data_IF_497655649633
#
_entry.id   IF_497655649633
#
_cell.length_a   1.000
_cell.length_b   1.000
_cell.length_c   1.000
_cell.angle_alpha   90.00
_cell.angle_beta   90.00
_cell.angle_gamma   90.00
#
_symmetry.space_group_name_H-M   'P 1'
#
loop_
_entity.id
_entity.type
_entity.pdbx_description
1 polymer ?
#
# COMPACT_ATOMS: atom_id res chain seq x y z
N UNK A 1 0.21 -17.99 -6.78
CA UNK A 1 0.68 -18.76 -5.63
C UNK A 1 1.72 -18.19 -4.74
N UNK A 2 1.95 -17.34 -3.77
CA UNK A 2 1.99 -16.38 -2.97
C UNK A 2 2.83 -16.75 -1.27
N UNK A 3 4.09 -15.70 -0.69
CA UNK A 3 3.90 -15.60 0.58
C UNK A 3 3.37 -14.45 0.87
N UNK A 4 3.00 -14.43 2.40
CA UNK A 4 2.45 -13.16 2.86
C UNK A 4 3.27 -12.38 3.78
N UNK A 5 4.86 -12.71 3.14
CA UNK A 5 5.90 -11.86 4.56
C UNK A 5 7.17 -11.49 3.34
N UNK A 6 6.65 -11.37 1.94
CA UNK A 6 7.43 -10.59 1.30
C UNK A 6 6.92 -10.23 0.11
N UNK A 7 8.16 -9.23 -0.89
CA UNK A 7 8.05 -8.28 -1.78
C UNK A 7 8.30 -9.63 -2.98
N UNK A 8 7.71 -9.12 -4.04
CA UNK A 8 7.72 -9.86 -5.46
C UNK A 8 7.51 -11.46 -4.92
N UNK A 9 7.36 -11.81 -4.05
CA UNK A 9 7.68 -13.54 -3.87
C UNK A 9 6.40 -14.09 -4.15
N UNK A 10 5.55 -14.13 -5.43
CA UNK A 10 4.85 -14.74 -6.51
C UNK A 10 5.67 -16.07 -6.97
N UNK A 11 4.64 -16.91 -7.74
CA UNK A 11 4.69 -17.65 -8.77
C UNK A 11 3.48 -17.98 -9.57
N UNK A 12 3.22 -17.62 -10.73
CA UNK A 12 2.09 -18.11 -11.75
C UNK A 12 2.44 -19.31 -12.17
N UNK A 13 1.13 -19.95 -11.78
CA UNK A 13 1.75 -21.78 -11.61
C UNK A 13 0.35 -21.68 -12.99
N UNK A 14 0.60 -21.85 -14.37
CA UNK A 14 -0.05 -22.19 -15.03
C UNK A 14 0.09 -23.86 -15.62
N UNK A 15 -0.92 -24.52 -14.98
CA UNK A 15 -0.90 -26.23 -15.19
C UNK A 15 0.16 -27.03 -14.04
N UNK A 16 1.05 -27.54 -14.43
CA UNK A 16 1.85 -28.37 -14.04
C UNK A 16 3.46 -27.74 -14.08
N UNK A 17 3.37 -27.99 -12.83
CA UNK A 17 5.26 -27.19 -12.29
C UNK A 17 6.41 -28.59 -12.91
N UNK A 18 6.77 -27.68 -14.43
CA UNK A 18 7.74 -28.46 -14.79
C UNK A 18 8.92 -29.28 -14.41
N UNK A 19 9.80 -28.60 -12.92
CA UNK A 19 10.61 -28.38 -12.01
C UNK A 19 9.71 -28.32 -10.82
N UNK A 20 9.61 -29.15 -10.08
CA UNK A 20 9.25 -29.42 -8.67
C UNK A 20 10.42 -29.23 -7.72
N UNK A 21 11.34 -29.79 -8.64
CA UNK A 21 12.50 -29.10 -7.21
C UNK A 21 12.75 -28.31 -7.27
N UNK A 22 13.35 -27.30 -8.48
CA UNK A 22 13.63 -25.92 -8.16
C UNK A 22 12.54 -25.30 -7.77
N UNK A 23 11.07 -25.56 -8.02
CA UNK A 23 10.13 -24.54 -7.17
C UNK A 23 10.10 -24.77 -5.62
N UNK A 24 10.42 -26.39 -5.01
CA UNK A 24 10.25 -26.02 -4.10
C UNK A 24 11.43 -25.24 -3.30
N UNK A 25 12.75 -25.31 -4.01
CA UNK A 25 13.69 -25.02 -3.43
C UNK A 25 14.02 -23.20 -2.94
N UNK A 26 13.42 -22.88 -4.19
CA UNK A 26 13.01 -21.40 -4.35
C UNK A 26 12.24 -20.79 -3.45
N UNK A 27 10.73 -21.87 -3.14
CA UNK A 27 9.87 -21.46 -1.49
C UNK A 27 10.62 -21.54 -0.60
N UNK A 28 11.03 -22.31 -0.44
CA UNK A 28 12.07 -22.84 0.87
C UNK A 28 12.99 -21.61 1.39
N UNK A 29 13.78 -21.25 -0.11
CA UNK A 29 14.31 -19.89 0.24
C UNK A 29 13.39 -18.80 1.13
N UNK A 30 12.44 -18.80 0.26
CA UNK A 30 11.26 -17.42 0.67
C UNK A 30 10.91 -17.54 2.08
N UNK A 31 10.36 -19.23 2.49
CA UNK A 31 10.50 -19.45 3.86
C UNK A 31 10.96 -18.74 4.87
N UNK A 32 12.39 -19.28 4.77
CA UNK A 32 12.91 -19.12 5.53
C UNK A 32 13.57 -17.65 5.66
N UNK A 33 13.53 -16.66 4.65
CA UNK A 33 13.73 -15.14 5.37
C UNK A 33 12.64 -14.66 6.01
N UNK A 34 13.10 -13.48 6.12
CA UNK A 34 12.26 -12.39 6.65
C UNK A 34 12.15 -10.98 6.35
N UNK A 35 11.57 -10.91 4.62
CA UNK A 35 12.03 -9.56 4.08
C UNK A 35 11.79 -8.02 5.08
N UNK A 36 10.72 -7.80 5.34
CA UNK A 36 10.86 -6.45 6.14
C UNK A 36 11.60 -6.52 6.96
N UNK A 37 12.67 -7.07 7.37
CA UNK A 37 13.74 -6.72 8.30
C UNK A 37 15.14 -6.06 7.34
N UNK A 38 14.71 -5.81 6.08
CA UNK A 38 15.51 -5.24 5.07
C UNK A 38 15.20 -4.14 5.07
N UNK A 39 14.01 -3.29 5.46
CA UNK A 39 13.40 -2.05 5.16
C UNK A 39 13.21 -1.55 6.53
N UNK A 40 13.62 -2.26 7.62
CA UNK A 40 13.21 -1.86 8.99
C UNK A 40 11.15 -2.07 9.19
N UNK A 41 10.63 -2.32 8.30
CA UNK A 41 9.26 -2.88 8.45
C UNK A 41 8.93 -3.52 9.98
N UNK A 42 8.85 -2.83 11.25
CA UNK A 42 8.66 -3.81 12.11
C UNK A 42 7.24 -4.14 12.18
N UNK A 43 6.20 -3.91 11.92
CA UNK A 43 5.27 -4.57 12.26
C UNK A 43 4.74 -5.68 11.03
N UNK A 44 6.09 -6.31 10.18
CA UNK A 44 5.66 -7.45 9.59
C UNK A 44 6.88 -8.78 10.30
N UNK A 45 7.28 -8.11 11.71
CA UNK A 45 8.62 -8.89 12.22
C UNK A 45 7.93 -10.26 12.84
N UNK A 46 6.50 -9.77 13.79
CA UNK A 46 5.89 -11.29 13.77
C UNK A 46 5.25 -12.18 13.00
N UNK A 47 5.13 -11.81 11.62
CA UNK A 47 4.25 -12.12 10.58
C UNK A 47 4.79 -13.58 10.43
N UNK A 48 4.17 -14.84 10.73
CA UNK A 48 4.54 -16.27 10.44
C UNK A 48 4.41 -16.44 8.83
N UNK A 49 5.64 -16.54 8.18
CA UNK A 49 5.37 -17.21 7.06
C UNK A 49 4.44 -18.19 6.72
N UNK A 50 3.70 -18.20 5.63
CA UNK A 50 2.39 -18.93 4.89
C UNK A 50 2.73 -18.57 3.23
N UNK A 51 2.37 -20.03 2.84
CA UNK A 51 1.92 -20.08 1.76
C UNK A 51 0.72 -19.87 0.74
N UNK A 52 0.48 -19.46 -0.25
CA UNK A 52 -1.04 -19.32 -0.43
C UNK A 52 -1.33 -19.53 -1.75
N UNK A 53 -2.09 -20.36 -2.25
CA UNK A 53 -2.83 -20.46 -3.55
C UNK A 53 -3.69 -20.34 -3.83
N UNK A 54 -3.91 -18.76 -4.93
CA UNK A 54 -4.86 -18.55 -4.85
C UNK A 54 -5.27 -18.66 -6.63
N UNK A 55 -6.42 -18.00 -7.08
CA UNK A 55 -6.98 -18.02 -8.39
C UNK A 55 -6.08 -17.15 -9.28
N UNK A 56 -5.61 -16.93 -10.17
CA UNK A 56 -5.49 -15.19 -11.07
C UNK A 56 -6.60 -15.27 -11.78
N UNK A 57 -6.48 -14.12 -11.13
CA UNK A 57 -8.07 -13.52 -12.01
C UNK A 57 -7.27 -12.95 -13.37
N UNK A 58 -8.38 -13.10 -14.62
CA UNK A 58 -7.75 -12.53 -15.80
C UNK A 58 -9.27 -11.86 -16.49
N UNK A 59 -9.06 -11.07 -16.99
CA UNK A 59 -9.92 -10.51 -18.19
C UNK A 59 -9.39 -10.92 -19.33
N UNK A 60 -10.24 -11.12 -20.61
CA UNK A 60 -9.74 -11.71 -21.77
C UNK A 60 -8.90 -12.20 -21.94
N UNK A 61 -8.57 -13.51 -21.32
CA UNK A 61 -7.20 -14.09 -21.09
C UNK A 61 -6.12 -13.36 -20.60
N UNK A 62 -6.24 -12.12 -20.00
CA UNK A 62 -4.77 -11.64 -19.42
C UNK A 62 -4.80 -11.31 -17.92
N UNK A 63 -3.95 -10.86 -17.36
CA UNK A 63 -4.02 -11.31 -16.05
C UNK A 63 -5.16 -9.78 -15.55
N UNK A 64 -5.63 -9.59 -14.79
CA UNK A 64 -6.43 -8.04 -14.81
C UNK A 64 -5.56 -7.23 -14.35
N UNK A 65 -5.71 -6.09 -14.70
CA UNK A 65 -4.64 -5.09 -15.26
C UNK A 65 -5.81 -3.61 -14.12
N UNK A 66 -6.99 -3.87 -13.74
CA UNK A 66 -7.62 -2.97 -13.16
C UNK A 66 -7.24 -2.72 -11.88
N UNK A 67 -6.66 -1.77 -11.16
CA UNK A 67 -6.05 -2.23 -9.40
C UNK A 67 -6.63 -1.22 -9.11
N UNK A 68 -7.46 -1.22 -7.74
CA UNK A 68 -7.58 -0.04 -6.60
C UNK A 68 -6.80 -0.23 -5.60
N UNK A 69 -5.89 0.95 -4.91
CA UNK A 69 -5.29 0.94 -3.90
C UNK A 69 -5.90 1.73 -3.10
N UNK A 70 -6.49 1.69 -1.79
CA UNK A 70 -7.34 3.04 -0.78
C UNK A 70 -5.95 2.82 0.04
N UNK A 71 -5.55 4.06 0.58
CA UNK A 71 -5.31 4.39 1.35
C UNK A 71 -6.34 5.06 2.31
N UNK A 72 -6.67 4.11 4.11
CA UNK A 72 -7.23 3.94 5.17
C UNK A 72 -6.51 5.14 6.24
N UNK A 73 -6.75 5.73 6.65
CA UNK A 73 -6.33 6.79 7.73
C UNK A 73 -7.12 6.19 9.04
N UNK A 74 -7.05 5.67 9.54
CA UNK A 74 -8.41 5.24 11.08
C UNK A 74 -9.74 5.08 9.96
N UNK A 75 -10.17 5.66 10.54
CA UNK A 75 -11.93 5.89 10.00
C UNK A 75 -11.94 6.80 8.72
N UNK A 76 -11.24 7.08 8.08
CA UNK A 76 -10.98 8.05 6.78
C UNK A 76 -10.39 7.24 6.13
N UNK A 77 -11.04 7.29 4.59
CA UNK A 77 -10.15 7.01 3.24
C UNK A 77 -9.16 8.36 2.66
N UNK A 78 -8.41 8.66 2.31
CA UNK A 78 -7.91 9.74 1.95
C UNK A 78 -7.91 9.80 0.16
N UNK A 79 -7.45 8.82 0.11
CA UNK A 79 -7.40 8.81 -2.02
C UNK A 79 -7.14 7.08 -2.07
N UNK A 80 -7.50 6.71 -3.51
CA UNK A 80 -7.44 5.45 -4.25
C UNK A 80 -6.43 6.01 -4.98
N UNK A 81 -5.23 5.07 -5.29
CA UNK A 81 -4.23 5.31 -6.45
C UNK A 81 -4.75 3.87 -7.08
N UNK A 82 -4.68 4.20 -8.32
CA UNK A 82 -5.29 3.00 -9.48
C UNK A 82 -4.50 3.28 -10.81
N UNK A 83 -4.45 1.31 -11.25
CA UNK A 83 -4.02 1.51 -12.42
C UNK A 83 -5.58 1.07 -13.46
N UNK A 84 -5.50 1.83 -14.31
CA UNK A 84 -6.48 0.88 -15.15
C UNK A 84 -6.13 0.81 -16.81
N UNK A 85 -6.74 -0.16 -17.28
CA UNK A 85 -5.98 -0.92 -18.88
C UNK A 85 -6.67 0.37 -19.72
N UNK A 86 -5.54 0.68 -20.78
CA UNK A 86 -6.44 2.07 -21.72
C UNK A 86 -7.30 0.69 -22.71
N UNK A 87 -8.28 1.42 -22.89
CA UNK A 87 -9.22 0.77 -23.85
C UNK A 87 -8.56 0.49 -25.53
N UNK A 88 -8.83 -0.54 -25.90
CA UNK A 88 -8.24 -0.47 -27.26
C UNK A 88 -6.86 -0.83 -27.52
N UNK A 89 -5.82 -0.70 -26.21
CA UNK A 89 -4.29 -0.97 -26.12
C UNK A 89 -4.00 -1.73 -25.31
N UNK A 90 -2.63 -2.40 -25.33
CA UNK A 90 -2.03 -3.01 -24.09
C UNK A 90 -1.50 -1.76 -23.11
N UNK A 91 -2.00 -0.90 -23.31
CA UNK A 91 -1.61 0.52 -22.08
C UNK A 91 -2.24 0.15 -20.83
N UNK A 92 -1.43 0.27 -19.88
CA UNK A 92 -1.94 0.86 -18.61
C UNK A 92 -1.86 2.39 -18.18
N UNK A 93 -2.91 2.86 -17.43
CA UNK A 93 -2.89 4.13 -16.74
C UNK A 93 -2.76 4.26 -15.51
N UNK A 94 -2.11 5.01 -14.82
CA UNK A 94 -1.88 5.01 -14.02
C UNK A 94 -3.02 6.80 -12.95
N UNK A 95 -3.36 6.68 -12.27
CA UNK A 95 -4.02 8.06 -11.56
C UNK A 95 -4.03 7.76 -9.97
N UNK A 96 -5.21 8.96 -9.58
CA UNK A 96 -5.17 9.01 -8.18
C UNK A 96 -6.63 9.49 -8.04
N UNK A 97 -7.77 9.01 -7.50
CA UNK A 97 -9.23 9.26 -7.62
C UNK A 97 -9.03 10.02 -5.68
N UNK A 98 -9.86 10.83 -5.42
CA UNK A 98 -10.36 11.35 -4.29
C UNK A 98 -11.69 10.10 -4.22
N UNK A 99 -12.21 10.45 -2.85
CA UNK A 99 -13.16 9.68 -2.18
C UNK A 99 -14.75 9.93 -2.79
N UNK A 100 -14.91 10.93 -3.67
CA UNK A 100 -15.99 11.17 -4.71
C UNK A 100 -15.92 10.27 -6.23
N UNK A 101 -14.64 10.55 -6.17
CA UNK A 101 -14.30 9.56 -7.78
C UNK A 101 -13.87 10.54 -8.50
N UNK A 102 -13.58 11.47 -8.06
CA UNK A 102 -12.81 12.85 -8.92
C UNK A 102 -11.20 12.16 -9.14
N UNK A 103 -10.78 12.64 -10.35
CA UNK A 103 -9.21 12.75 -11.00
C UNK A 103 -8.44 13.27 -10.39
N UNK A 104 -7.40 12.99 -9.98
CA UNK A 104 -6.46 14.18 -9.66
C UNK A 104 -5.59 14.28 -11.34
N UNK A 105 -5.55 15.58 -11.40
CA UNK A 105 -3.58 15.49 -12.32
C UNK A 105 -3.21 15.82 -11.58
N UNK A 106 -1.74 15.05 -12.11
CA UNK A 106 -0.24 15.04 -11.44
C UNK A 106 0.65 14.83 -12.10
N UNK A 107 1.83 15.01 -11.42
CA UNK A 107 3.01 14.60 -12.16
C UNK A 107 3.52 13.16 -11.33
N UNK A 108 4.26 12.37 -11.92
CA UNK A 108 5.35 11.17 -11.10
C UNK A 108 6.37 11.41 -11.76
N UNK A 109 7.58 10.70 -11.55
CA UNK A 109 8.72 10.76 -11.59
C UNK A 109 9.07 10.03 -13.16
N UNK A 110 7.83 9.49 -13.53
CA UNK A 110 8.17 8.51 -14.83
C UNK A 110 6.66 8.52 -15.81
N UNK A 111 6.17 10.03 -15.50
CA UNK A 111 5.41 10.95 -16.55
C UNK A 111 4.16 11.19 -15.79
N UNK A 112 3.19 11.53 -16.78
CA UNK A 112 2.09 12.54 -16.04
C UNK A 112 0.97 11.38 -15.77
N UNK A 113 0.30 11.80 -14.81
CA UNK A 113 -0.88 10.80 -14.40
C UNK A 113 -2.17 10.97 -15.75
N UNK A 114 -2.42 10.17 -15.88
CA UNK A 114 -3.62 10.14 -17.04
C UNK A 114 -5.12 10.78 -16.35
N UNK A 115 -6.08 10.91 -16.86
CA UNK A 115 -7.51 11.23 -16.63
C UNK A 115 -8.04 9.87 -16.18
N UNK A 116 -7.63 9.52 -15.10
CA UNK A 116 -8.57 8.32 -14.52
C UNK A 116 -9.83 8.52 -14.38
N UNK A 117 -10.70 7.27 -14.92
CA UNK A 117 -12.19 7.08 -14.95
C UNK A 117 -12.46 6.21 -13.47
N UNK A 118 -13.50 6.64 -12.24
CA UNK A 118 -14.09 5.69 -11.38
C UNK A 118 -14.87 4.89 -11.76
N UNK A 119 -15.22 3.38 -11.48
CA UNK A 119 -16.03 2.35 -12.44
C UNK A 119 -17.45 2.66 -11.01
N UNK A 120 -18.12 2.12 -11.27
CA UNK A 120 -19.39 2.17 -11.00
C UNK A 120 -19.29 0.94 -9.79
N UNK A 121 -18.21 -0.05 -9.46
CA UNK A 121 -17.94 -0.53 -7.96
C UNK A 121 -16.91 0.81 -7.07
N UNK A 122 -16.84 1.62 -7.53
CA UNK A 122 -15.76 2.41 -6.97
C UNK A 122 -16.41 2.68 -5.26
N UNK A 123 -17.29 3.28 -4.93
CA UNK A 123 -18.10 3.13 -3.57
C UNK A 123 -18.26 1.73 -2.88
N UNK A 124 -18.81 1.14 -3.65
CA UNK A 124 -18.69 -0.29 -2.58
C UNK A 124 -17.14 -0.54 -2.51
N UNK A 125 -15.83 -0.69 -3.26
CA UNK A 125 -15.28 -0.88 -2.54
C UNK A 125 -13.87 0.27 -1.63
N UNK A 126 -14.38 1.81 -1.83
CA UNK A 126 -14.39 2.54 -0.74
C UNK A 126 -15.17 2.38 0.63
N UNK A 127 -16.16 1.64 0.27
CA UNK A 127 -16.84 1.39 2.27
C UNK A 127 -15.92 -0.50 2.04
N UNK A 128 -15.43 -1.35 1.79
CA UNK A 128 -15.14 -2.13 1.93
C UNK A 128 -13.30 -1.87 2.45
N UNK A 129 -13.01 -0.84 1.64
CA UNK A 129 -11.36 -0.29 2.84
C UNK A 129 -11.73 0.21 3.13
N UNK A 130 -12.92 1.34 3.62
CA UNK A 130 -13.10 1.79 5.32
C UNK A 130 -13.61 0.46 6.35
N UNK A 131 -14.08 -0.63 6.00
CA UNK A 131 -14.48 -1.55 7.01
C UNK A 131 -13.90 -2.32 7.13
N UNK A 132 -12.66 -2.66 6.05
CA UNK A 132 -11.24 -3.09 6.52
C UNK A 132 -10.09 -2.68 7.24
N UNK A 133 -10.05 -1.11 7.34
CA UNK A 133 -9.64 -0.14 7.68
C UNK A 133 -9.55 0.52 8.59
N UNK A 134 -10.20 0.34 9.26
CA UNK A 134 -10.97 0.78 10.70
C UNK A 134 -10.06 0.42 11.57
N UNK A 135 -10.09 -0.97 11.41
CA UNK A 135 -8.63 -1.45 12.65
C UNK A 135 -7.54 -0.71 13.02
N UNK A 136 -7.07 -0.09 12.00
CA UNK A 136 -5.43 0.33 12.02
C UNK A 136 -5.23 1.94 12.07
N UNK A 137 -4.30 2.74 12.41
CA UNK A 137 -4.19 3.59 12.54
C UNK A 137 -3.95 4.61 11.13
N UNK A 138 -3.25 3.50 10.46
CA UNK A 138 -3.21 3.41 8.63
C UNK A 138 -3.14 1.99 8.23
N UNK A 139 -3.46 1.82 6.96
CA UNK A 139 -3.56 0.97 6.28
C UNK A 139 -3.81 1.15 4.66
N UNK A 140 -3.01 0.41 3.70
CA UNK A 140 -3.22 0.09 2.36
C UNK A 140 -4.22 -1.00 2.18
N UNK A 141 -5.52 -0.35 1.89
CA UNK A 141 -6.58 -1.56 1.41
C UNK A 141 -6.28 -2.09 -0.30
N UNK A 142 -5.83 -3.17 -0.62
CA UNK A 142 -5.61 -2.99 -2.43
C UNK A 142 -6.45 -3.97 -3.14
N UNK A 143 -7.37 -4.14 -3.84
CA UNK A 143 -8.49 -4.39 -4.95
C UNK A 143 -8.44 -4.80 -6.38
N UNK A 144 -8.56 -5.25 -7.11
CA UNK A 144 -8.96 -5.79 -8.19
C UNK A 144 -9.92 -5.50 -8.66
N UNK A 145 -10.34 -5.29 -9.73
CA UNK A 145 -11.97 -5.32 -10.52
C UNK A 145 -12.05 -6.06 -11.52
N UNK A 146 -12.75 -7.53 -11.56
CA UNK A 146 -12.82 -7.86 -12.97
C UNK A 146 -14.14 -8.17 -13.11
N UNK A 147 -14.14 -8.00 -14.40
CA UNK A 147 -16.08 -8.56 -14.86
C UNK A 147 -17.02 -7.73 -14.09
N UNK A 148 -16.86 -6.59 -13.55
CA UNK A 148 -17.83 -6.16 -12.35
C UNK A 148 -17.64 -6.49 -11.31
N UNK A 149 -16.83 -7.67 -10.40
CA UNK A 149 -16.66 -8.09 -9.49
C UNK A 149 -15.23 -7.61 -9.20
N UNK A 150 -15.84 -6.75 -7.52
CA UNK A 150 -14.15 -6.36 -7.03
C UNK A 150 -13.88 -7.83 -6.12
N UNK A 151 -12.51 -7.56 -5.86
CA UNK A 151 -11.64 -9.01 -5.07
C UNK A 151 -10.71 -8.04 -4.63
N UNK A 152 -10.67 -8.81 -3.23
CA UNK A 152 -9.65 -8.37 -2.07
C UNK A 152 -8.69 -8.58 -2.32
N UNK A 153 -7.49 -7.91 -2.71
CA UNK A 153 -6.07 -8.42 -2.99
C UNK A 153 -4.97 -8.62 -1.53
N UNK A 154 -4.74 -7.18 -0.72
CA UNK A 154 -3.89 -7.09 0.04
C UNK A 154 -4.20 -5.79 1.18
N UNK A 155 -3.74 -6.26 2.36
CA UNK A 155 -3.70 -5.00 3.41
C UNK A 155 -1.83 -4.69 3.26
N UNK A 156 -1.66 -3.67 3.44
CA UNK A 156 -0.42 -2.95 3.62
C UNK A 156 -0.24 -2.08 3.87
N UNK A 157 0.90 -2.17 5.37
CA UNK A 157 0.93 -1.33 6.29
C UNK A 157 2.07 -0.75 6.05
N UNK A 158 3.28 -0.99 5.16
CA UNK A 158 4.54 0.01 4.74
C UNK A 158 4.16 -0.21 3.40
N UNK A 159 3.63 0.80 3.09
CA UNK A 159 3.71 1.02 0.91
C UNK A 159 4.87 1.42 0.75
N UNK A 160 5.61 1.17 -0.43
CA UNK A 160 6.75 1.34 -0.51
C UNK A 160 8.05 1.32 1.07
N UNK A 161 8.27 0.52 1.51
CA UNK A 161 8.80 0.36 2.53
C UNK A 161 8.86 1.71 3.52
N UNK A 162 7.66 2.33 3.47
CA UNK A 162 7.18 3.18 4.27
C UNK A 162 8.37 4.71 4.19
N UNK A 163 9.17 4.42 2.66
CA UNK A 163 10.24 5.59 2.39
C UNK A 163 9.76 5.96 1.38
N UNK A 164 8.71 6.21 0.71
CA UNK A 164 8.07 7.01 -0.56
C UNK A 164 8.46 7.87 -0.81
N UNK A 165 9.56 8.11 -1.70
CA UNK A 165 10.06 9.28 -1.88
C UNK A 165 9.60 9.67 -3.75
N UNK A 166 9.18 8.98 -4.35
CA UNK A 166 8.81 9.08 -5.62
C UNK A 166 7.20 9.08 -6.03
N UNK A 167 6.37 9.14 -4.98
CA UNK A 167 5.24 9.22 -5.07
C UNK A 167 4.34 11.08 -5.51
N UNK A 168 3.82 10.77 -5.97
CA UNK A 168 2.79 12.29 -6.48
C UNK A 168 2.35 12.38 -5.20
N UNK A 169 3.17 13.77 -5.03
CA UNK A 169 3.57 15.15 -4.07
C UNK A 169 1.78 14.93 -3.87
N UNK A 170 1.11 15.34 -4.46
CA UNK A 170 -0.84 15.34 -4.07
C UNK A 170 -1.01 13.97 -3.20
N UNK A 171 -0.77 12.69 -3.51
CA UNK A 171 -0.92 11.93 -3.08
C UNK A 171 -0.40 11.60 -1.42
N UNK A 172 0.54 12.22 -1.52
CA UNK A 172 1.17 12.28 0.19
C UNK A 172 0.88 13.41 0.90
N UNK A 173 0.30 14.42 0.04
CA UNK A 173 -0.44 15.90 0.89
C UNK A 173 -1.51 15.37 1.56
N UNK A 174 -2.81 14.31 0.41
CA UNK A 174 -3.87 13.43 1.12
C UNK A 174 -3.82 12.84 2.02
N UNK A 175 -2.56 11.76 1.92
CA UNK A 175 -2.43 11.22 2.83
C UNK A 175 -1.70 11.59 4.26
N UNK A 176 -0.86 12.36 4.16
CA UNK A 176 -0.68 13.03 5.53
C UNK A 176 -1.58 13.66 6.12
N UNK A 177 -2.79 14.79 5.21
CA UNK A 177 -4.33 14.96 6.04
C UNK A 177 -5.28 14.10 6.24
N UNK A 178 -5.49 12.61 6.15
CA UNK A 178 -6.25 11.64 6.56
C UNK A 178 -5.57 10.78 7.97
N UNK A 179 -4.23 10.85 7.65
CA UNK A 179 -3.61 9.96 8.79
C UNK A 179 -2.67 11.07 9.61
N UNK A 180 -3.73 11.28 10.70
CA UNK A 180 -3.69 12.29 12.09
C UNK A 180 -2.66 11.57 12.78
N UNK A 181 -1.53 11.52 12.95
CA UNK A 181 -0.55 10.54 13.84
C UNK A 181 -1.18 10.81 15.71
N UNK A 182 -1.63 12.06 16.02
CA UNK A 182 -2.45 12.20 17.31
C UNK A 182 -3.81 11.80 17.57
N UNK A 183 -4.49 10.83 16.25
CA UNK A 183 -5.35 9.96 16.44
C UNK A 183 -5.14 8.33 16.61
N UNK A 184 -3.79 8.11 16.81
CA UNK A 184 -3.23 6.97 16.62
C UNK A 184 -3.25 6.10 18.15
N UNK A 185 -3.70 4.90 18.46
CA UNK A 185 -3.78 3.75 19.44
C UNK A 185 -2.77 4.63 20.23
N UNK A 186 -1.52 4.90 19.76
CA UNK A 186 -0.19 4.70 20.81
C UNK A 186 -0.59 6.52 21.71
N UNK A 187 -1.30 7.10 20.69
CA UNK A 187 -1.55 8.60 21.07
C UNK A 187 -2.68 8.94 21.85
N UNK A 188 -3.46 7.89 22.11
CA UNK A 188 -4.75 8.11 22.41
C UNK A 188 -4.99 7.01 23.37
N UNK A 189 -4.13 6.07 23.54
CA UNK A 189 -3.74 5.04 24.75
C UNK A 189 -2.89 5.48 26.20
N UNK A 190 -3.26 5.25 27.56
CA UNK A 190 -2.21 5.46 28.53
C UNK A 190 -1.14 4.53 28.27
N UNK A 191 0.12 5.45 27.78
CA UNK A 191 1.25 4.59 27.84
C UNK A 191 2.19 5.35 29.23
N UNK A 192 3.62 3.68 29.35
CA UNK A 192 4.33 3.40 30.47
C UNK A 192 5.34 3.90 30.06
N UNK A 193 6.51 4.05 31.09
CA UNK A 193 7.98 4.22 31.18
C UNK A 193 8.42 5.48 30.55
N UNK A 194 9.42 5.09 29.48
CA UNK A 194 9.75 6.08 28.26
C UNK A 194 8.90 6.07 27.19
N UNK A 195 7.74 5.20 26.60
CA UNK A 195 6.79 5.75 25.86
C UNK A 195 5.37 6.66 26.19
N UNK A 196 5.57 6.96 27.62
CA UNK A 196 5.08 8.27 27.85
C UNK A 196 6.00 9.17 28.16
N UNK A 197 6.98 9.44 28.13
CA UNK A 197 7.55 10.50 27.89
C UNK A 197 7.91 10.93 26.22
N UNK A 198 7.77 9.92 25.72
CA UNK A 198 7.96 9.95 23.91
C UNK A 198 7.00 10.48 23.30
N UNK A 199 5.37 10.11 24.15
CA UNK A 199 4.15 10.76 23.64
C UNK A 199 4.13 11.65 24.49
N UNK A 200 4.59 12.20 25.35
CA UNK A 200 4.22 13.42 25.93
C UNK A 200 5.25 15.07 24.81
N UNK A 201 6.67 14.63 24.56
CA UNK A 201 7.10 15.24 23.44
C UNK A 201 6.76 14.93 21.98
N UNK A 202 6.53 14.35 21.72
CA UNK A 202 5.44 14.16 20.31
C UNK A 202 4.32 14.94 20.12
N UNK A 203 3.51 15.00 21.25
CA UNK A 203 2.20 15.86 21.21
C UNK A 203 2.80 17.43 21.70
N UNK A 204 4.09 17.84 22.06
CA UNK A 204 4.60 19.03 22.06
C UNK A 204 4.88 19.55 20.93
N UNK A 205 5.54 18.65 20.52
CA UNK A 205 6.27 18.48 19.24
C UNK A 205 5.46 18.93 17.80
N UNK A 206 4.34 18.25 17.78
CA UNK A 206 2.73 18.24 16.80
C UNK A 206 1.88 19.78 17.08
N UNK A 207 1.82 20.28 18.20
CA UNK A 207 1.21 21.17 18.68
C UNK A 207 1.87 22.45 18.63
N UNK A 208 2.98 22.65 18.24
CA UNK A 208 4.12 23.73 17.82
C UNK A 208 4.98 24.28 18.64
N UNK A 209 5.09 23.01 20.40
CA UNK A 209 5.33 23.68 21.11
C UNK A 209 6.92 23.28 21.37
N UNK A 210 7.14 22.97 20.41
CA UNK A 210 8.77 22.39 20.09
C UNK A 210 9.29 23.07 18.71
N UNK A 211 9.80 23.97 18.86
CA UNK A 211 10.42 24.44 17.22
C UNK A 211 10.91 22.82 16.65
N UNK A 212 9.81 22.59 15.46
CA UNK A 212 10.13 21.40 14.73
C UNK A 212 11.84 21.79 14.22
N UNK A 213 12.63 21.19 14.19
CA UNK A 213 13.79 21.28 13.38
C UNK A 213 13.71 21.32 12.02
N UNK A 214 14.00 22.75 11.14
CA UNK A 214 14.20 22.54 9.92
C UNK A 214 14.10 21.32 9.44
N UNK A 215 13.00 20.47 8.08
CA UNK A 215 13.65 19.57 7.20
C UNK A 215 14.42 19.52 6.47
N UNK A 216 15.46 19.00 6.66
CA UNK A 216 16.91 18.96 6.62
C UNK A 216 16.84 17.23 5.63
N UNK A 217 15.79 16.47 5.57
CA UNK A 217 15.80 15.31 4.69
C UNK A 217 15.87 15.76 3.34
N UNK A 218 16.80 15.30 2.87
CA UNK A 218 17.17 15.38 1.35
C UNK A 218 15.43 15.07 0.46
N UNK A 219 14.75 15.88 -0.12
CA UNK A 219 13.99 14.97 -1.18
C UNK A 219 14.79 14.39 -2.31
N UNK A 220 14.17 13.10 -2.04
CA UNK A 220 14.75 11.92 -2.89
C UNK A 220 15.81 11.14 -1.84
N UNK A 221 15.85 9.88 -1.73
CA UNK A 221 16.88 8.89 -1.44
C UNK A 221 17.32 8.14 -2.31
N UNK A 222 18.36 8.92 -3.15
CA UNK A 222 18.48 7.33 -3.96
C UNK A 222 19.41 6.20 -3.41
N UNK A 223 18.72 5.30 -3.64
CA UNK A 223 19.62 4.40 -3.50
C UNK A 223 21.39 4.16 -4.25
N UNK A 224 22.64 3.59 -3.06
CA UNK A 224 23.61 3.52 -4.82
C UNK A 224 23.49 2.25 -5.32
N UNK A 225 23.71 2.64 -6.93
CA UNK A 225 23.48 1.93 -7.54
C UNK A 225 24.90 0.35 -6.86
N UNK A 226 24.49 -0.94 -6.86
CA UNK A 226 25.07 -1.89 -6.89
C UNK A 226 24.03 -3.15 -6.89
#
# INVERSE_FOLDING_TARGET
MKTNHGSSWNIPVRGDVADRQAFNQKVDTWMARRYGRKHWERGYFGVTPKLYVEEMLKENGKPVANVYKFYVGATEVGACYTEQPVPGSDEVIEGVLDVDGNSYEGYHENGVYADVVPPSEYGQMLQAALSLGREFDYVRCDFYLAEGKTYFSELTFYPYGGLDSDSIDTLMDLLAETWDVRKSWFMTTPQKGWRRLYAQALCLALNGGLAAKPDTRPRGYSLPDS
#
